data_IF_821920077289
#
_entry.id   IF_821920077289
#
_cell.length_a   1.000
_cell.length_b   1.000
_cell.length_c   1.000
_cell.angle_alpha   90.00
_cell.angle_beta   90.00
_cell.angle_gamma   90.00
#
_symmetry.space_group_name_H-M   'P 1'
#
loop_
_entity.id
_entity.type
_entity.pdbx_description
1 polymer ?
#
# COMPACT_ATOMS: atom_id res chain seq x y z
N UNK A 1 -38.54 5.01 -41.81
CA UNK A 1 -37.63 5.65 -40.99
C UNK A 1 -37.27 4.15 -40.31
N UNK A 2 -36.43 3.09 -40.23
CA UNK A 2 -36.00 2.61 -39.35
C UNK A 2 -34.74 2.29 -38.95
N UNK A 3 -34.50 3.18 -37.59
CA UNK A 3 -33.08 3.28 -37.48
C UNK A 3 -33.11 1.74 -36.76
N UNK A 4 -32.18 1.03 -37.88
CA UNK A 4 -31.74 -0.11 -37.23
C UNK A 4 -30.07 -0.13 -36.62
N UNK A 5 -30.29 0.04 -35.13
CA UNK A 5 -29.05 0.63 -34.44
C UNK A 5 -27.91 -0.83 -34.70
N UNK A 6 -26.94 -0.32 -35.96
CA UNK A 6 -25.89 -1.28 -36.00
C UNK A 6 -24.75 -1.85 -34.86
N UNK A 7 -25.42 -2.82 -34.30
CA UNK A 7 -24.78 -3.53 -33.13
C UNK A 7 -24.00 -4.11 -33.69
N UNK A 8 -23.72 -4.76 -34.45
CA UNK A 8 -22.77 -5.79 -35.01
C UNK A 8 -21.26 -5.00 -35.01
N UNK A 9 -20.85 -3.78 -35.45
CA UNK A 9 -19.85 -3.26 -35.30
C UNK A 9 -19.54 -2.39 -34.12
N UNK A 10 -20.21 -2.04 -33.49
CA UNK A 10 -20.48 -1.15 -32.32
C UNK A 10 -19.92 -2.06 -31.47
N UNK A 11 -20.67 -3.35 -30.67
CA UNK A 11 -20.51 -4.26 -30.23
C UNK A 11 -18.82 -4.48 -30.09
N UNK A 12 -18.57 -4.99 -31.36
CA UNK A 12 -17.12 -5.41 -31.80
C UNK A 12 -16.32 -4.50 -31.36
N UNK A 13 -16.43 -2.90 -31.66
CA UNK A 13 -15.19 -1.86 -31.58
C UNK A 13 -15.21 -1.46 -29.36
N UNK A 14 -16.45 -1.95 -29.35
CA UNK A 14 -16.26 -2.24 -27.35
C UNK A 14 -15.31 -2.91 -26.87
N UNK A 15 -16.03 -4.09 -27.63
CA UNK A 15 -15.34 -5.55 -26.90
C UNK A 15 -13.82 -5.51 -27.51
N UNK A 16 -13.55 -4.93 -28.36
CA UNK A 16 -12.03 -4.74 -28.45
C UNK A 16 -11.15 -3.36 -27.79
N UNK A 17 -11.34 -2.50 -27.91
CA UNK A 17 -11.58 -1.42 -26.41
C UNK A 17 -11.41 -1.91 -25.18
N UNK A 18 -12.59 -2.85 -24.54
CA UNK A 18 -12.14 -3.37 -23.43
C UNK A 18 -11.02 -4.46 -23.21
N UNK A 19 -10.64 -5.17 -24.38
CA UNK A 19 -9.64 -6.14 -24.23
C UNK A 19 -7.90 -5.51 -24.37
N UNK A 20 -8.12 -4.28 -25.34
CA UNK A 20 -7.28 -3.67 -25.27
C UNK A 20 -6.81 -2.93 -23.67
N UNK A 21 -7.78 -2.94 -23.34
CA UNK A 21 -7.36 -1.94 -21.89
C UNK A 21 -7.06 -2.79 -20.27
N UNK A 22 -7.90 -4.31 -20.84
CA UNK A 22 -7.49 -4.92 -19.75
C UNK A 22 -6.58 -4.93 -18.86
N UNK A 23 -5.09 -4.64 -19.62
CA UNK A 23 -4.35 -4.81 -18.99
C UNK A 23 -3.63 -3.73 -17.96
N UNK A 24 -4.10 -2.85 -18.52
CA UNK A 24 -4.08 -0.99 -17.74
C UNK A 24 -5.17 -1.56 -16.27
N UNK A 25 -6.10 -2.10 -16.70
CA UNK A 25 -7.06 -2.14 -15.32
C UNK A 25 -5.66 -3.20 -14.54
N UNK A 26 -5.69 -4.49 -15.26
CA UNK A 26 -4.03 -5.09 -14.13
C UNK A 26 -3.69 -4.49 -13.09
N UNK A 27 -2.98 -3.49 -14.13
CA UNK A 27 -1.69 -2.95 -13.39
C UNK A 27 -1.91 -1.75 -12.58
N UNK A 28 -3.22 -1.51 -12.97
CA UNK A 28 -3.49 -0.40 -11.56
C UNK A 28 -3.66 -0.99 -10.21
N UNK A 29 -4.58 -1.96 -10.29
CA UNK A 29 -4.57 -3.17 -9.38
C UNK A 29 -3.48 -3.48 -8.66
N UNK A 30 -2.47 -4.05 -9.50
CA UNK A 30 -1.41 -4.25 -8.62
C UNK A 30 -0.83 -3.15 -8.36
N UNK A 31 -0.85 -1.66 -9.13
CA UNK A 31 -0.01 -0.85 -8.34
C UNK A 31 -0.38 -0.38 -6.57
N UNK A 32 -1.68 -0.76 -6.94
CA UNK A 32 -2.86 -0.30 -5.17
C UNK A 32 -2.56 -1.22 -4.48
N UNK A 33 -2.30 -2.71 -4.79
CA UNK A 33 -1.67 -3.68 -4.19
C UNK A 33 -0.40 -3.30 -3.46
N UNK A 34 0.29 -3.11 -4.16
CA UNK A 34 1.93 -2.81 -3.53
C UNK A 34 1.82 -1.71 -3.05
N UNK A 35 0.99 -0.29 -3.14
CA UNK A 35 1.15 0.23 -2.52
C UNK A 35 0.76 -0.16 -0.88
N UNK A 36 -0.40 -0.32 -0.76
CA UNK A 36 -0.81 -1.49 0.36
C UNK A 36 0.33 -2.14 1.23
N UNK A 37 0.78 -3.09 0.49
CA UNK A 37 1.97 -3.93 0.86
C UNK A 37 2.92 -3.05 1.51
N UNK A 38 3.39 -2.24 1.06
CA UNK A 38 4.92 -1.19 1.38
C UNK A 38 4.35 -0.75 2.28
N UNK A 39 2.53 0.10 2.29
CA UNK A 39 2.27 0.78 3.81
C UNK A 39 2.32 0.33 4.82
N UNK A 40 1.83 -0.77 4.64
CA UNK A 40 1.44 -1.85 5.90
C UNK A 40 3.20 -2.24 6.24
N UNK A 41 3.72 -2.57 5.53
CA UNK A 41 5.05 -3.03 5.78
C UNK A 41 6.03 -1.93 6.56
N UNK A 42 5.73 -0.51 6.30
CA UNK A 42 6.40 0.52 6.89
C UNK A 42 5.82 0.43 8.30
N UNK A 43 4.38 0.27 8.12
CA UNK A 43 4.36 0.93 9.42
C UNK A 43 4.46 0.00 10.43
N UNK A 44 4.86 -1.34 9.94
CA UNK A 44 4.63 -2.45 11.02
C UNK A 44 6.21 -2.37 11.22
N UNK A 45 7.06 -1.43 10.66
CA UNK A 45 8.98 -1.30 10.82
C UNK A 45 8.71 -0.52 12.17
N UNK A 46 7.87 0.91 11.40
CA UNK A 46 7.92 1.67 12.35
C UNK A 46 7.39 1.46 13.73
N UNK A 47 6.17 0.57 13.80
CA UNK A 47 5.34 -0.15 15.10
C UNK A 47 6.34 -0.63 15.92
N UNK A 48 7.28 -1.79 15.25
CA UNK A 48 8.50 -2.59 16.43
C UNK A 48 9.18 -1.70 16.55
N UNK A 49 9.97 -1.10 15.80
CA UNK A 49 10.89 0.04 16.13
C UNK A 49 10.71 0.35 17.61
N UNK A 50 9.68 1.08 18.30
CA UNK A 50 9.09 1.69 19.38
C UNK A 50 9.71 0.57 20.54
N UNK A 51 9.54 -0.59 19.94
CA UNK A 51 9.66 -2.18 21.33
C UNK A 51 11.69 -1.69 21.81
N UNK A 52 12.76 -1.41 20.75
CA UNK A 52 13.73 -1.08 20.93
C UNK A 52 14.32 0.57 21.21
N UNK A 53 13.07 1.37 20.69
CA UNK A 53 13.75 2.38 20.92
C UNK A 53 13.06 3.93 20.98
N UNK A 54 13.95 4.54 21.87
CA UNK A 54 12.31 5.57 22.56
C UNK A 54 12.61 6.14 21.36
N UNK A 55 10.67 7.03 20.91
CA UNK A 55 11.20 8.08 19.70
C UNK A 55 9.61 8.41 19.95
N UNK A 56 9.47 10.05 19.51
CA UNK A 56 8.74 10.73 19.52
C UNK A 56 7.45 10.11 18.61
N UNK A 57 5.91 10.41 18.95
CA UNK A 57 4.95 10.19 18.41
C UNK A 57 5.08 10.69 16.95
N UNK A 58 4.43 10.48 15.66
CA UNK A 58 4.07 11.35 14.41
C UNK A 58 2.73 11.33 14.74
N UNK A 59 2.34 12.68 14.38
CA UNK A 59 0.87 13.72 14.59
C UNK A 59 1.29 14.22 13.51
N UNK A 60 -0.47 14.75 13.32
CA UNK A 60 -0.43 15.53 11.63
C UNK A 60 -0.45 17.16 12.25
N UNK A 61 -1.36 17.53 13.78
CA UNK A 61 -0.40 18.79 14.55
C UNK A 61 0.05 18.67 15.61
N UNK A 62 1.84 18.78 15.21
CA UNK A 62 3.30 18.44 16.60
C UNK A 62 3.10 19.73 17.43
N UNK A 63 3.15 19.44 18.43
CA UNK A 63 3.66 20.13 19.64
C UNK A 63 4.58 19.74 20.36
N UNK A 64 5.78 21.07 20.48
CA UNK A 64 7.38 21.18 21.04
C UNK A 64 7.82 19.53 20.43
N UNK A 65 8.38 18.63 20.48
CA UNK A 65 9.33 17.87 20.29
C UNK A 65 8.90 16.78 18.98
N UNK A 66 7.35 16.62 18.79
CA UNK A 66 6.84 15.64 18.16
C UNK A 66 6.92 15.55 17.04
N UNK A 67 6.59 14.66 15.90
CA UNK A 67 7.43 14.70 14.55
C UNK A 67 5.93 15.05 13.92
N UNK A 68 6.23 15.81 12.88
CA UNK A 68 4.90 16.32 11.81
C UNK A 68 4.55 14.83 11.14
N UNK A 69 3.72 14.72 10.98
CA UNK A 69 3.09 14.03 9.65
C UNK A 69 2.33 14.61 8.50
N UNK A 70 2.61 15.23 7.76
CA UNK A 70 2.63 15.63 6.57
C UNK A 70 3.40 15.34 5.23
N UNK A 71 3.25 14.10 5.28
CA UNK A 71 3.95 13.47 3.91
C UNK A 71 2.47 11.90 3.65
N UNK A 72 2.82 11.83 2.25
CA UNK A 72 1.85 10.82 1.85
C UNK A 72 1.99 9.23 2.44
N UNK A 73 0.81 8.42 2.86
CA UNK A 73 0.52 7.07 2.86
C UNK A 73 2.26 6.53 2.94
N UNK A 74 3.09 6.61 2.11
CA UNK A 74 3.87 5.84 1.99
C UNK A 74 5.40 7.24 1.82
N UNK A 75 6.55 6.76 1.94
CA UNK A 75 7.67 7.64 2.22
C UNK A 75 8.32 7.89 0.85
N UNK A 76 8.14 8.68 0.53
CA UNK A 76 8.88 8.98 -0.93
C UNK A 76 9.79 8.36 -1.60
N UNK A 77 10.49 7.97 -0.86
CA UNK A 77 11.76 7.01 -1.18
C UNK A 77 11.36 5.52 -1.89
N UNK A 78 9.93 5.11 -1.36
CA UNK A 78 9.48 4.15 -1.74
C UNK A 78 8.37 4.29 -2.57
N UNK A 79 7.42 5.63 -2.40
CA UNK A 79 6.61 5.88 -3.40
C UNK A 79 6.75 6.75 -4.60
N UNK A 80 7.92 7.13 -4.82
CA UNK A 80 8.47 7.34 -5.79
C UNK A 80 8.66 6.63 -6.88
N UNK A 81 9.69 5.55 -6.41
CA UNK A 81 9.80 4.80 -7.77
C UNK A 81 8.81 3.72 -7.82
N UNK A 82 7.52 3.35 -7.43
CA UNK A 82 6.79 2.40 -7.19
C UNK A 82 5.39 3.24 -8.37
N UNK A 83 5.60 4.75 -8.35
CA UNK A 83 4.82 5.43 -9.14
C UNK A 83 5.77 5.57 -10.48
N UNK A 84 6.60 5.86 -10.35
CA UNK A 84 7.67 5.84 -11.78
C UNK A 84 7.83 4.59 -12.33
N UNK A 85 7.97 3.57 -11.98
CA UNK A 85 7.53 2.50 -12.07
C UNK A 85 6.71 2.39 -13.03
N UNK A 86 5.05 2.51 -12.32
CA UNK A 86 3.80 2.09 -12.63
C UNK A 86 3.33 2.78 -13.66
N UNK A 87 3.85 4.13 -13.85
CA UNK A 87 3.61 4.99 -15.01
C UNK A 87 4.07 4.52 -16.21
N UNK A 88 5.34 4.05 -15.99
CA UNK A 88 6.42 3.63 -17.23
C UNK A 88 5.82 1.99 -17.96
N UNK A 89 5.39 1.02 -16.83
CA UNK A 89 4.75 -0.19 -17.30
C UNK A 89 3.44 0.31 -17.46
N UNK A 90 2.47 1.41 -17.28
CA UNK A 90 1.38 1.80 -18.01
C UNK A 90 1.46 2.33 -18.99
N UNK A 91 2.47 3.01 -19.70
CA UNK A 91 2.87 3.53 -21.16
C UNK A 91 3.27 2.48 -22.11
N UNK A 92 4.02 1.56 -21.27
CA UNK A 92 4.50 0.09 -22.58
C UNK A 92 3.40 0.11 -22.73
N UNK A 93 2.78 -0.73 -21.48
CA UNK A 93 1.44 -1.62 -22.48
C UNK A 93 0.64 -0.82 -23.17
N UNK A 94 0.57 0.25 -23.19
CA UNK A 94 -0.15 1.12 -24.15
C UNK A 94 0.35 0.88 -25.73
N UNK A 95 1.59 0.81 -25.65
CA UNK A 95 2.34 0.72 -26.66
C UNK A 95 2.22 -0.92 -27.55
N UNK A 96 1.90 -1.92 -26.35
CA UNK A 96 2.03 -2.93 -26.47
C UNK A 96 0.65 -3.84 -27.08
N UNK A 97 -0.44 -2.90 -26.68
CA UNK A 97 -1.68 -3.20 -27.17
C UNK A 97 -2.00 -2.24 -27.42
N UNK A 98 -2.83 -2.50 -28.85
CA UNK A 98 -3.76 -0.75 -29.14
C UNK A 98 -4.88 -1.04 -30.04
N UNK A 99 -5.87 -0.34 -30.29
CA UNK A 99 -6.68 -0.69 -31.00
C UNK A 99 -6.64 -0.27 -32.32
N UNK A 100 -6.82 -1.02 -33.29
CA UNK A 100 -6.66 -1.07 -34.61
C UNK A 100 -7.56 -1.25 -35.35
N UNK A 101 -8.04 0.15 -35.97
CA UNK A 101 -9.24 -0.11 -37.25
C UNK A 101 -9.08 -0.08 -38.40
N UNK A 102 -9.43 -1.15 -39.38
CA UNK A 102 -9.30 -0.91 -40.78
C UNK A 102 -10.67 -0.81 -41.22
N UNK A 103 -10.50 1.14 -42.17
CA UNK A 103 -12.03 0.80 -43.28
C UNK A 103 -11.40 0.40 -44.20
N UNK A 104 -12.36 -0.40 -44.73
CA UNK A 104 -12.60 -0.18 -46.38
C UNK A 104 -12.86 0.68 -47.23
N UNK A 105 -12.47 1.02 -48.36
CA UNK A 105 -12.94 2.27 -48.96
C UNK A 105 -12.76 1.60 -50.08
N UNK A 106 -13.86 2.21 -51.26
CA UNK A 106 -14.88 1.88 -52.65
C UNK A 106 -13.96 2.49 -53.65
N UNK A 107 -13.75 1.50 -54.82
CA UNK A 107 -13.36 2.16 -55.72
C UNK A 107 -13.56 4.21 -56.10
N UNK A 108 -15.12 4.34 -55.80
CA UNK A 108 -15.17 6.08 -56.09
C UNK A 108 -14.32 6.68 -54.47
N UNK A 109 -13.19 6.47 -54.42
CA UNK A 109 -12.79 6.59 -53.11
C UNK A 109 -13.75 7.27 -51.34
N UNK A 110 -14.86 6.52 -51.34
CA UNK A 110 -15.69 6.63 -50.16
C UNK A 110 -15.69 5.17 -49.07
N UNK A 111 -15.68 5.32 -48.32
CA UNK A 111 -15.41 4.58 -46.89
C UNK A 111 -17.39 4.03 -47.57
N UNK A 112 -16.62 2.58 -46.99
CA UNK A 112 -17.82 1.47 -47.14
C UNK A 112 -18.70 0.95 -45.73
N UNK A 113 -19.82 1.92 -45.55
CA UNK A 113 -20.22 1.66 -43.75
C UNK A 113 -20.63 0.40 -43.90
N UNK A 114 -20.58 -0.15 -42.77
CA UNK A 114 -20.47 -1.41 -41.82
C UNK A 114 -19.64 -2.66 -42.26
N UNK A 115 -18.43 -2.05 -43.13
CA UNK A 115 -17.65 -3.09 -43.54
C UNK A 115 -15.87 -3.04 -42.87
N UNK A 116 -16.22 -1.93 -42.16
CA UNK A 116 -15.05 -1.71 -41.10
C UNK A 116 -14.73 -2.96 -40.01
N UNK A 117 -13.49 -3.23 -40.03
CA UNK A 117 -13.18 -4.11 -38.76
C UNK A 117 -12.69 -3.94 -37.95
N UNK A 118 -12.85 -3.64 -36.55
CA UNK A 118 -12.06 -3.28 -35.51
C UNK A 118 -11.15 -4.63 -34.81
N UNK A 119 -9.93 -4.21 -34.70
CA UNK A 119 -9.26 -5.15 -34.41
C UNK A 119 -8.10 -4.75 -33.14
N UNK A 120 -7.53 -5.90 -32.30
CA UNK A 120 -6.27 -5.74 -32.18
C UNK A 120 -4.79 -5.48 -32.42
N UNK A 121 -3.96 -4.00 -32.58
CA UNK A 121 -2.22 -4.34 -32.93
C UNK A 121 -1.68 -4.53 -32.25
N UNK A 122 -0.47 -5.44 -32.06
CA UNK A 122 0.05 -5.57 -30.99
C UNK A 122 1.53 -5.29 -31.42
N UNK A 123 2.38 -5.05 -30.14
CA UNK A 123 4.16 -4.92 -30.57
C UNK A 123 4.80 -5.62 -29.75
N UNK A 124 5.84 -6.70 -30.49
CA UNK A 124 6.19 -7.93 -29.72
C UNK A 124 7.58 -7.27 -28.79
N UNK A 125 7.98 -6.02 -29.39
CA UNK A 125 9.01 -5.45 -28.43
C UNK A 125 8.58 -4.59 -27.05
N UNK A 126 7.35 -3.81 -27.35
CA UNK A 126 6.58 -3.38 -26.15
C UNK A 126 6.29 -4.49 -25.60
N UNK A 127 5.76 -5.44 -25.30
CA UNK A 127 5.41 -6.71 -24.73
C UNK A 127 6.81 -7.40 -23.78
N UNK A 128 8.21 -7.30 -24.76
CA UNK A 128 9.32 -8.30 -24.20
C UNK A 128 9.45 -7.34 -22.53
N UNK A 129 9.39 -5.71 -23.46
CA UNK A 129 10.17 -4.65 -22.33
C UNK A 129 8.79 -4.83 -21.11
N UNK A 130 7.43 -4.70 -21.08
CA UNK A 130 6.45 -5.09 -20.17
C UNK A 130 6.93 -6.23 -19.52
N UNK A 131 7.35 -7.32 -20.14
CA UNK A 131 7.36 -8.25 -19.39
C UNK A 131 8.87 -8.78 -18.39
N UNK A 132 10.28 -8.13 -18.77
CA UNK A 132 10.99 -7.59 -18.40
C UNK A 132 10.81 -6.52 -16.84
N UNK A 133 10.21 -5.18 -17.43
CA UNK A 133 10.01 -4.48 -16.21
C UNK A 133 9.04 -5.20 -15.27
N UNK A 134 8.07 -5.61 -15.40
CA UNK A 134 6.97 -6.37 -14.60
C UNK A 134 7.62 -7.23 -13.96
N UNK A 135 8.11 -8.22 -14.01
CA UNK A 135 9.48 -9.36 -13.86
C UNK A 135 9.94 -8.83 -12.65
N UNK A 136 10.84 -7.40 -13.20
CA UNK A 136 12.29 -6.75 -12.23
C UNK A 136 11.48 -5.93 -10.81
N UNK A 137 9.40 -5.62 -11.20
CA UNK A 137 8.77 -4.71 -10.08
C UNK A 137 8.23 -5.91 -9.85
N UNK A 138 8.26 -7.33 -9.74
CA UNK A 138 7.46 -8.40 -8.64
C UNK A 138 9.17 -9.06 -8.05
N UNK A 139 10.08 -9.43 -8.46
CA UNK A 139 11.11 -9.68 -7.62
C UNK A 139 11.56 -8.42 -6.74
N UNK A 140 11.50 -7.19 -6.99
CA UNK A 140 11.58 -6.47 -5.74
C UNK A 140 10.79 -6.63 -4.65
N UNK A 141 9.51 -6.72 -5.29
CA UNK A 141 8.30 -6.73 -3.79
C UNK A 141 8.84 -8.36 -3.34
N UNK A 142 9.00 -9.07 -3.93
CA UNK A 142 8.98 -10.33 -3.12
C UNK A 142 10.56 -10.01 -2.21
N UNK A 143 11.40 -9.50 -2.81
CA UNK A 143 12.78 -9.75 -2.21
C UNK A 143 12.40 -8.41 -0.43
N UNK A 144 11.81 -7.22 -0.47
CA UNK A 144 10.88 -6.63 -0.01
C UNK A 144 9.89 -7.43 1.44
N UNK A 145 9.24 -8.13 0.78
CA UNK A 145 8.63 -9.15 1.70
C UNK A 145 9.36 -10.05 2.43
N UNK A 146 10.41 -10.62 2.04
CA UNK A 146 11.53 -11.08 2.59
C UNK A 146 12.45 -10.07 3.55
N UNK A 147 12.21 -9.27 4.02
CA UNK A 147 12.74 -8.31 4.99
C UNK A 147 11.93 -8.69 6.56
N UNK A 148 12.56 -9.07 7.37
CA UNK A 148 12.34 -9.39 8.47
C UNK A 148 12.08 -7.89 9.43
N UNK A 149 10.64 -7.98 9.56
CA UNK A 149 10.27 -7.28 10.90
C UNK A 149 11.08 -7.08 12.23
N UNK A 150 11.59 -6.20 12.84
CA UNK A 150 12.35 -6.42 14.38
C UNK A 150 11.22 -6.44 15.18
N UNK A 151 11.64 -7.84 16.06
CA UNK A 151 10.66 -8.52 16.70
C UNK A 151 10.59 -7.66 18.21
N UNK A 152 9.63 -8.41 18.61
CA UNK A 152 9.94 -7.39 20.05
C UNK A 152 8.15 -6.73 20.86
N UNK A 153 7.50 -6.19 19.98
CA UNK A 153 6.13 -5.83 19.85
C UNK A 153 4.91 -6.41 19.00
N UNK A 154 3.50 -6.78 19.68
CA UNK A 154 2.84 -7.82 19.01
C UNK A 154 2.65 -6.83 17.70
N UNK A 155 2.65 -7.36 16.24
CA UNK A 155 1.83 -6.21 15.10
C UNK A 155 0.32 -6.21 15.28
N UNK A 156 0.17 -4.37 15.54
CA UNK A 156 -0.99 -4.32 16.28
C UNK A 156 -1.57 -3.89 14.52
N UNK A 157 -0.53 -4.02 13.20
CA UNK A 157 -1.40 -3.51 11.84
C UNK A 157 -1.95 -2.20 11.94
N UNK A 158 -3.31 -2.32 11.71
CA UNK A 158 -4.34 -1.21 11.20
C UNK A 158 -5.51 -1.15 12.48
N UNK A 159 -5.14 -2.25 13.61
CA UNK A 159 -6.58 -3.00 14.34
C UNK A 159 -6.51 -1.37 15.45
N UNK A 160 -7.14 -0.58 15.43
CA UNK A 160 -7.80 0.20 16.57
C UNK A 160 -7.48 0.08 18.14
N UNK A 161 -8.04 -1.57 18.27
CA UNK A 161 -8.42 -2.09 19.39
C UNK A 161 -6.64 -1.88 19.93
N UNK A 162 -5.87 -2.89 19.03
CA UNK A 162 -4.62 -3.14 19.64
C UNK A 162 -3.92 -1.95 19.75
N UNK A 163 -3.95 -0.71 18.82
CA UNK A 163 -3.19 0.47 19.16
C UNK A 163 -3.67 1.24 20.25
N UNK A 164 -5.26 1.22 20.55
CA UNK A 164 -5.66 1.51 21.41
C UNK A 164 -5.26 0.78 22.88
N UNK A 165 -5.18 -0.47 23.30
CA UNK A 165 -4.45 -1.26 24.24
C UNK A 165 -3.03 -0.97 24.53
N UNK A 166 -2.30 -0.79 23.50
CA UNK A 166 -0.78 -0.15 23.89
C UNK A 166 -1.02 1.22 24.33
N UNK A 167 -1.93 2.18 23.89
CA UNK A 167 -2.34 3.34 24.55
C UNK A 167 -2.14 4.04 25.99
N UNK A 168 -2.07 2.84 26.63
CA UNK A 168 -2.45 3.55 28.07
C UNK A 168 -1.52 3.80 28.76
N UNK A 169 -0.99 4.61 29.33
CA UNK A 169 0.35 4.89 29.94
C UNK A 169 -0.17 4.64 31.51
N UNK A 170 1.00 4.75 32.36
CA UNK A 170 0.48 4.86 33.36
C UNK A 170 0.22 6.23 34.07
N UNK A 171 -0.93 5.96 35.04
CA UNK A 171 -1.22 7.46 35.64
C UNK A 171 0.10 8.36 36.13
N UNK A 172 1.07 8.32 36.25
CA UNK A 172 1.79 8.84 36.46
C UNK A 172 3.07 9.60 35.52
N UNK A 173 2.71 8.96 34.28
CA UNK A 173 3.66 9.67 33.03
C UNK A 173 2.32 10.64 32.38
N UNK A 174 2.50 11.62 33.04
CA UNK A 174 1.65 12.98 32.48
C UNK A 174 2.71 13.28 31.45
N UNK A 175 1.46 13.74 30.56
CA UNK A 175 1.90 13.46 28.37
C UNK A 175 2.72 13.12 28.00
N UNK A 176 2.50 11.60 28.29
CA UNK A 176 3.57 10.61 27.41
C UNK A 176 3.55 11.14 25.64
N UNK A 177 2.73 11.37 25.72
CA UNK A 177 2.22 11.92 24.20
C UNK A 177 3.26 12.91 23.18
N UNK A 178 3.21 13.72 24.18
CA UNK A 178 4.83 14.82 24.05
C UNK A 178 6.20 14.71 24.06
N UNK A 179 6.01 13.45 24.88
CA UNK A 179 7.60 13.06 25.08
C UNK A 179 8.27 11.94 24.29
N UNK A 180 9.55 11.77 24.55
CA UNK A 180 9.91 10.17 23.47
C UNK A 180 9.19 9.03 24.22
N UNK A 181 8.59 8.22 23.61
CA UNK A 181 7.51 6.65 24.33
C UNK A 181 8.25 5.76 23.92
N UNK A 182 8.46 4.98 24.22
CA UNK A 182 8.97 3.17 24.26
C UNK A 182 7.98 2.14 24.29
N UNK A 183 7.54 0.83 23.43
CA UNK A 183 6.69 0.37 24.26
C UNK A 183 7.48 -0.87 24.86
N UNK A 184 6.69 -1.26 26.07
CA UNK A 184 7.63 -2.34 27.02
C UNK A 184 6.83 -2.31 28.31
N UNK A 185 6.89 -3.11 29.34
CA UNK A 185 6.66 -3.65 30.47
C UNK A 185 6.74 -2.48 31.23
N UNK A 186 5.61 -1.69 31.98
CA UNK A 186 5.92 -1.21 32.65
C UNK A 186 5.55 -1.73 33.93
N UNK A 187 6.63 -0.63 35.18
CA UNK A 187 6.85 -1.59 36.67
C UNK A 187 5.77 -1.44 37.45
N UNK A 188 5.65 -1.98 38.17
CA UNK A 188 4.29 -2.97 39.17
C UNK A 188 4.13 -1.66 40.21
N UNK A 189 5.05 -0.93 40.56
CA UNK A 189 4.69 -0.16 41.63
C UNK A 189 3.63 1.23 41.89
N UNK A 190 2.99 1.37 40.40
CA UNK A 190 2.18 2.30 40.16
C UNK A 190 0.41 1.46 39.73
N UNK A 191 0.39 0.20 40.18
CA UNK A 191 -0.63 -0.37 39.86
C UNK A 191 -0.83 -1.70 41.02
N UNK A 192 -0.43 -1.54 42.15
CA UNK A 192 -0.76 -2.59 43.58
C UNK A 192 -1.99 -1.87 43.94
N UNK A 193 -2.39 -0.39 43.90
CA UNK A 193 -3.62 -0.08 44.11
C UNK A 193 -4.92 -1.02 43.35
N UNK A 194 -5.04 -1.55 41.99
CA UNK A 194 -5.81 -2.25 41.12
C UNK A 194 -5.92 -3.95 41.66
N UNK A 195 -5.13 -4.37 42.22
CA UNK A 195 -5.35 -5.90 42.65
C UNK A 195 -5.78 -6.99 41.46
N UNK A 196 -4.94 -6.29 40.24
CA UNK A 196 -4.58 -7.03 39.03
C UNK A 196 -2.85 -7.38 39.35
N UNK A 197 -2.63 -8.86 39.43
CA UNK A 197 -1.30 -9.45 39.54
C UNK A 197 -0.84 -9.01 38.06
N UNK A 198 -1.38 -9.09 37.01
CA UNK A 198 -1.02 -9.20 35.65
C UNK A 198 -0.21 -7.83 35.21
N UNK A 199 1.45 -8.24 34.49
CA UNK A 199 1.85 -7.15 34.20
C UNK A 199 0.99 -6.25 32.72
N UNK A 200 1.72 -5.20 32.67
CA UNK A 200 1.30 -4.36 31.51
C UNK A 200 2.44 -3.65 30.40
N UNK A 201 1.68 -3.65 29.19
CA UNK A 201 2.92 -3.70 28.46
C UNK A 201 1.82 -2.10 27.94
N UNK A 202 2.29 -0.84 27.80
CA UNK A 202 2.32 0.23 27.20
C UNK A 202 3.50 1.11 27.00
N UNK A 203 2.92 1.92 26.21
CA UNK A 203 3.72 3.04 25.61
C UNK A 203 3.83 3.80 26.51
N UNK A 204 5.43 4.40 27.14
CA UNK A 204 5.40 5.27 27.89
C UNK A 204 7.04 5.85 27.95
N UNK A 205 6.94 7.31 28.39
CA UNK A 205 7.75 7.90 28.47
C UNK A 205 8.99 7.29 29.73
N UNK A 206 8.09 6.73 30.37
CA UNK A 206 8.93 6.00 31.86
C UNK A 206 9.78 4.79 31.46
N UNK A 207 10.85 4.32 32.44
CA UNK A 207 11.40 3.16 32.05
C UNK A 207 10.76 1.94 31.64
N UNK A 208 10.87 1.29 30.68
CA UNK A 208 10.52 0.32 30.32
C UNK A 208 11.30 -1.12 30.22
N UNK A 209 10.66 -2.41 30.57
CA UNK A 209 11.45 -3.32 30.27
C UNK A 209 11.06 -4.41 29.11
N UNK A 210 11.61 -5.40 28.38
CA UNK A 210 11.50 -5.74 27.02
C UNK A 210 10.23 -7.12 27.82
N UNK A 211 9.43 -7.71 27.12
CA UNK A 211 8.36 -8.40 27.53
C UNK A 211 8.73 -9.93 27.76
N UNK A 212 8.68 -10.47 28.83
CA UNK A 212 9.39 -12.12 29.20
C UNK A 212 8.50 -13.24 28.34
N UNK A 213 9.04 -13.55 27.58
CA UNK A 213 8.57 -14.95 26.60
C UNK A 213 7.71 -15.92 27.72
N UNK A 214 6.75 -16.01 27.65
CA UNK A 214 5.88 -17.19 28.50
C UNK A 214 4.90 -16.34 29.53
N UNK A 215 5.49 -14.87 29.89
CA UNK A 215 4.73 -14.17 30.82
C UNK A 215 3.11 -13.50 30.14
N UNK A 216 2.39 -13.80 30.88
CA UNK A 216 0.87 -13.11 29.97
C UNK A 216 1.02 -11.79 30.47
N UNK A 217 0.76 -11.04 29.52
CA UNK A 217 0.65 -9.24 29.78
C UNK A 217 -0.83 -8.69 28.97
N UNK A 218 -1.45 -7.44 30.22
CA UNK A 218 -2.96 -7.15 29.93
C UNK A 218 -2.60 -6.10 29.14
N UNK A 219 -3.59 -5.95 27.75
CA UNK A 219 -3.87 -4.80 27.24
C UNK A 219 -5.00 -3.98 27.89
N UNK A 220 -4.79 -2.77 28.05
CA UNK A 220 -5.83 -2.12 28.59
C UNK A 220 -7.10 -1.56 27.63
#
# INVERSE_FOLDING_TARGET
MNHTIDLSGAAGVIFTVLVANSPQILLSFLYFGYNGLYTCMLLAEEWSAYASKRQFLRVTSPTGGQRSTCRLQLPYRYGVPLLIGSSTLHWFVSQSIFLARVNVIDSTGSEVPNVGISTCGYSPMAMIVVIILGSIVVLLGISMGCRRARGGMPLAGSCSAAISAACHPPKTDVDASLKRVMWGVVAEESFKHLGESVGHCSFTSLKVEAPTVGKLYAGR
#
